data_IF_044499546155
#
_entry.id   IF_044499546155
#
_cell.length_a   1.000
_cell.length_b   1.000
_cell.length_c   1.000
_cell.angle_alpha   90.00
_cell.angle_beta   90.00
_cell.angle_gamma   90.00
#
_symmetry.space_group_name_H-M   'P 1'
#
loop_
_entity.id
_entity.type
_entity.pdbx_description
1 polymer ?
#
# COMPACT_ATOMS: atom_id res chain seq x y z
N UNK A 1 -9.27 2.36 48.21
CA UNK A 1 -9.72 3.33 48.13
C UNK A 1 -9.50 2.52 46.38
N UNK A 2 -11.35 2.65 46.07
CA UNK A 2 -11.59 2.63 44.49
C UNK A 2 -10.99 3.15 43.43
N UNK A 3 -10.55 3.34 42.21
CA UNK A 3 -10.33 4.17 41.16
C UNK A 3 -10.27 3.03 39.79
N UNK A 4 -11.52 2.57 39.24
CA UNK A 4 -11.36 1.54 38.24
C UNK A 4 -10.96 3.05 36.93
N UNK A 5 -9.82 2.30 36.43
CA UNK A 5 -9.90 2.75 34.85
C UNK A 5 -9.97 1.41 33.87
N UNK A 6 -10.88 1.00 33.87
CA UNK A 6 -11.17 0.08 32.60
C UNK A 6 -10.89 0.60 31.15
N UNK A 7 -9.53 -0.09 30.89
CA UNK A 7 -9.16 0.17 29.44
C UNK A 7 -10.05 -0.74 28.91
N UNK A 8 -11.28 -0.23 28.18
CA UNK A 8 -11.76 -1.45 27.19
C UNK A 8 -11.19 -1.56 25.91
N UNK A 9 -10.34 -2.57 26.06
CA UNK A 9 -10.00 -3.51 24.99
C UNK A 9 -11.06 -2.93 23.75
N UNK A 10 -10.71 -2.29 22.58
CA UNK A 10 -11.24 -2.04 21.17
C UNK A 10 -10.49 -3.70 20.79
N UNK A 11 -11.49 -4.48 20.86
CA UNK A 11 -11.84 -5.20 20.16
C UNK A 11 -11.89 -5.23 18.41
N UNK A 12 -10.96 -5.07 17.46
CA UNK A 12 -10.99 -4.97 16.56
C UNK A 12 -12.20 -6.08 16.11
N UNK A 13 -13.22 -5.45 15.39
CA UNK A 13 -14.14 -6.12 14.45
C UNK A 13 -13.85 -7.24 13.93
N UNK A 14 -13.73 -8.19 14.17
CA UNK A 14 -13.68 -9.60 13.28
C UNK A 14 -14.80 -9.52 12.35
N UNK A 15 -13.88 -9.14 10.80
CA UNK A 15 -14.93 -9.59 9.65
C UNK A 15 -14.48 -11.06 9.32
N UNK A 16 -15.59 -11.77 9.66
CA UNK A 16 -16.03 -12.89 9.42
C UNK A 16 -15.69 -13.01 7.70
N UNK A 17 -14.76 -14.36 7.54
CA UNK A 17 -13.84 -14.92 6.00
C UNK A 17 -15.03 -14.58 5.09
N UNK A 18 -15.33 -13.94 4.25
CA UNK A 18 -16.47 -13.70 3.18
C UNK A 18 -16.11 -15.29 2.33
N UNK A 19 -16.55 -15.70 2.04
CA UNK A 19 -16.88 -17.14 0.99
C UNK A 19 -15.99 -17.08 -0.29
N UNK A 20 -15.04 -17.95 -0.35
CA UNK A 20 -15.12 -18.80 -1.37
C UNK A 20 -15.52 -17.63 -3.03
N UNK A 21 -13.52 -17.60 -3.71
CA UNK A 21 -14.02 -16.49 -4.61
C UNK A 21 -14.76 -17.36 -5.88
N UNK A 22 -15.89 -16.75 -5.89
CA UNK A 22 -16.63 -16.96 -7.00
C UNK A 22 -16.03 -16.08 -8.18
N UNK A 23 -15.35 -16.39 -9.28
CA UNK A 23 -15.06 -16.01 -10.54
C UNK A 23 -15.96 -15.78 -11.48
N UNK A 24 -16.35 -14.43 -11.10
CA UNK A 24 -17.37 -13.85 -12.02
C UNK A 24 -16.46 -12.93 -13.29
N UNK A 25 -16.62 -13.30 -14.06
CA UNK A 25 -15.43 -12.92 -15.62
C UNK A 25 -15.84 -11.65 -16.14
N UNK A 26 -16.37 -11.02 -15.04
CA UNK A 26 -16.77 -9.38 -15.43
C UNK A 26 -15.56 -8.77 -16.94
N UNK A 27 -15.90 -7.87 -17.42
CA UNK A 27 -14.69 -7.55 -18.48
C UNK A 27 -14.17 -6.17 -17.87
N UNK A 28 -12.75 -6.73 -17.30
CA UNK A 28 -11.58 -6.20 -16.94
C UNK A 28 -11.51 -4.38 -17.39
N UNK A 29 -11.22 -3.23 -16.48
CA UNK A 29 -11.54 -2.09 -17.16
C UNK A 29 -9.70 -2.66 -17.76
N UNK A 30 -9.37 -1.19 -18.57
CA UNK A 30 -7.89 -0.96 -18.80
C UNK A 30 -7.08 -0.86 -18.12
N UNK A 31 -7.16 0.35 -16.83
CA UNK A 31 -6.35 0.27 -15.63
C UNK A 31 -6.44 -1.01 -14.94
N UNK A 32 -7.26 -1.82 -14.66
CA UNK A 32 -7.42 -3.15 -13.61
C UNK A 32 -6.09 -4.00 -14.46
N UNK A 33 -6.39 -3.91 -15.94
CA UNK A 33 -5.41 -4.90 -16.84
C UNK A 33 -4.10 -4.48 -16.54
N UNK A 34 -3.85 -3.48 -16.78
CA UNK A 34 -2.19 -2.57 -16.73
C UNK A 34 -1.65 -3.14 -15.08
N UNK A 35 -2.33 -2.44 -14.42
CA UNK A 35 -2.39 -2.89 -12.95
C UNK A 35 -1.39 -4.82 -12.76
N UNK A 36 -2.61 -5.06 -13.14
CA UNK A 36 -3.05 -7.27 -12.96
C UNK A 36 -1.99 -7.41 -13.95
N UNK A 37 -1.42 -6.85 -14.98
CA UNK A 37 -0.42 -7.26 -15.81
C UNK A 37 0.92 -7.20 -14.87
N UNK A 38 1.20 -6.19 -14.50
CA UNK A 38 2.26 -5.20 -13.66
C UNK A 38 2.49 -6.48 -12.87
N UNK A 39 1.39 -6.92 -11.87
CA UNK A 39 1.90 -7.78 -10.81
C UNK A 39 2.05 -8.55 -10.41
N UNK A 40 1.38 -9.31 -12.08
CA UNK A 40 1.17 -11.00 -12.49
C UNK A 40 2.56 -11.12 -12.79
N UNK A 41 3.76 -10.38 -13.64
CA UNK A 41 5.04 -10.40 -13.59
C UNK A 41 5.46 -10.19 -12.92
N UNK A 42 5.41 -9.29 -11.64
CA UNK A 42 6.48 -8.65 -10.60
C UNK A 42 6.06 -9.68 -9.31
N UNK A 43 5.37 -10.11 -8.98
CA UNK A 43 5.05 -10.88 -7.87
C UNK A 43 5.09 -12.69 -8.39
N UNK A 44 6.21 -12.76 -7.99
CA UNK A 44 7.05 -14.00 -7.93
C UNK A 44 7.27 -14.93 -6.46
N UNK A 45 7.64 -14.43 -5.78
CA UNK A 45 7.70 -14.93 -4.34
C UNK A 45 6.22 -14.50 -3.26
N UNK A 46 5.90 -15.46 -2.73
CA UNK A 46 3.91 -15.14 -2.16
C UNK A 46 3.19 -15.15 -3.00
N UNK A 47 1.99 -15.04 -2.11
CA UNK A 47 0.32 -14.96 -2.92
C UNK A 47 0.05 -13.61 -2.42
N UNK A 48 0.08 -12.75 -3.78
CA UNK A 48 -1.03 -11.64 -3.23
C UNK A 48 -2.42 -11.24 -4.29
N UNK A 49 -3.95 -11.58 -3.10
CA UNK A 49 -4.86 -11.48 -4.02
C UNK A 49 -5.94 -10.13 -3.67
N UNK A 50 -5.86 -9.28 -4.54
CA UNK A 50 -6.43 -8.45 -4.83
C UNK A 50 -8.01 -8.60 -5.25
N UNK A 51 -8.64 -7.91 -5.14
CA UNK A 51 -10.09 -7.63 -5.28
C UNK A 51 -10.17 -6.39 -5.63
N UNK A 52 -11.02 -5.71 -6.50
CA UNK A 52 -10.82 -4.55 -7.51
C UNK A 52 -12.60 -4.56 -7.74
N UNK A 53 -13.07 -2.70 -7.37
CA UNK A 53 -13.74 -1.89 -7.55
C UNK A 53 -14.84 -2.31 -8.73
N UNK A 54 -14.83 -3.43 -9.53
CA UNK A 54 -15.82 -3.75 -10.67
C UNK A 54 -16.31 -5.34 -10.10
N UNK A 55 -15.48 -5.27 -8.63
CA UNK A 55 -16.41 -7.01 -8.34
C UNK A 55 -15.05 -8.09 -8.87
N UNK A 56 -14.00 -8.17 -9.61
CA UNK A 56 -12.80 -8.79 -9.96
C UNK A 56 -12.31 -8.97 -9.09
N UNK A 57 -11.69 -10.14 -8.28
CA UNK A 57 -10.90 -10.82 -7.73
C UNK A 57 -9.38 -12.04 -8.44
N UNK A 58 -8.33 -11.11 -8.30
CA UNK A 58 -6.94 -12.00 -9.04
C UNK A 58 -6.21 -12.14 -7.66
N UNK A 59 -5.55 -13.69 -8.10
CA UNK A 59 -4.74 -14.10 -7.39
C UNK A 59 -3.04 -13.86 -8.32
N UNK A 60 -2.38 -13.18 -7.56
CA UNK A 60 -0.95 -13.19 -8.12
C UNK A 60 0.46 -14.05 -7.48
N UNK A 61 1.16 -13.96 -7.94
CA UNK A 61 2.73 -15.32 -7.37
C UNK A 61 1.69 -16.54 -6.82
N UNK A 62 2.63 -17.50 -6.19
CA UNK A 62 2.33 -18.45 -5.51
C UNK A 62 3.38 -18.88 -4.53
N UNK A 63 2.74 -19.42 -3.32
CA UNK A 63 3.42 -19.88 -2.02
C UNK A 63 2.95 -18.86 -1.05
N UNK A 64 3.90 -19.21 0.47
CA UNK A 64 3.25 -18.16 1.54
C UNK A 64 4.77 -16.75 1.60
N UNK A 65 4.02 -15.72 1.74
CA UNK A 65 2.83 -15.22 2.78
C UNK A 65 1.58 -15.11 1.58
N UNK A 66 0.79 -15.74 2.01
CA UNK A 66 -0.74 -15.03 1.20
C UNK A 66 -1.45 -14.04 1.61
N UNK A 67 -1.51 -12.35 1.19
CA UNK A 67 -1.84 -11.64 1.67
C UNK A 67 -3.25 -11.04 0.73
N UNK A 68 -4.28 -10.77 1.33
CA UNK A 68 -5.28 -10.27 0.41
C UNK A 68 -5.54 -8.77 0.63
N UNK A 69 -5.91 -8.01 -0.21
CA UNK A 69 -6.19 -6.76 -0.43
C UNK A 69 -7.37 -6.70 -1.11
N UNK A 70 -7.89 -5.62 -0.88
CA UNK A 70 -9.24 -4.60 -1.56
C UNK A 70 -9.09 -3.58 -2.29
N UNK A 71 -8.71 -3.10 -3.30
CA UNK A 71 -8.78 -1.62 -4.31
C UNK A 71 -10.64 -1.16 -3.94
N UNK A 72 -11.09 0.05 -3.26
CA UNK A 72 -12.42 0.19 -2.77
C UNK A 72 -12.75 1.12 -4.31
N UNK A 73 -12.18 1.94 -4.82
CA UNK A 73 -12.46 2.65 -5.47
C UNK A 73 -11.61 2.60 -7.47
N UNK A 74 -12.59 2.53 -8.19
CA UNK A 74 -11.80 2.82 -10.13
C UNK A 74 -11.20 3.89 -9.99
N UNK A 75 -11.21 5.33 -9.48
CA UNK A 75 -10.27 5.48 -9.18
C UNK A 75 -8.53 6.01 -8.73
N UNK A 76 -8.94 5.38 -7.68
CA UNK A 76 -7.51 4.39 -6.87
C UNK A 76 -6.77 3.29 -7.88
N UNK A 77 -7.27 2.39 -8.70
CA UNK A 77 -6.48 1.50 -9.85
C UNK A 77 -6.20 2.52 -10.77
N UNK A 78 -6.65 3.63 -11.07
CA UNK A 78 -5.97 4.17 -12.25
C UNK A 78 -4.95 5.25 -11.63
N UNK A 79 -5.29 5.48 -10.27
CA UNK A 79 -4.20 6.46 -9.12
C UNK A 79 -2.96 5.43 -8.71
N UNK A 80 -2.99 4.34 -8.55
CA UNK A 80 -2.14 3.37 -8.53
C UNK A 80 -0.89 2.54 -10.38
N UNK A 81 -1.92 2.80 -10.87
CA UNK A 81 -1.44 2.30 -12.22
C UNK A 81 -0.42 3.59 -12.91
N UNK A 82 -0.27 4.57 -12.27
CA UNK A 82 0.09 5.97 -12.59
C UNK A 82 1.35 6.13 -11.90
N UNK A 83 0.92 6.08 -11.02
CA UNK A 83 2.36 6.61 -9.74
C UNK A 83 2.34 5.58 -8.69
N UNK A 84 2.37 4.26 -8.28
CA UNK A 84 2.57 3.45 -7.88
C UNK A 84 3.22 3.40 -6.80
N UNK A 85 4.61 4.13 -6.25
CA UNK A 85 5.37 4.08 -5.64
C UNK A 85 4.31 5.37 -4.61
N UNK A 86 3.67 6.16 -4.59
CA UNK A 86 3.20 7.34 -3.89
C UNK A 86 1.65 6.66 -3.42
N UNK A 87 1.03 6.62 -4.78
CA UNK A 87 -0.49 6.36 -4.83
C UNK A 87 -1.04 5.07 -3.79
N UNK A 88 -0.29 3.74 -3.65
CA UNK A 88 -0.08 2.94 -2.86
C UNK A 88 0.05 3.06 -1.51
N UNK A 89 0.42 4.00 -0.77
CA UNK A 89 0.35 4.63 0.41
C UNK A 89 -0.60 6.02 0.64
N UNK A 90 -0.80 6.51 -0.29
CA UNK A 90 -2.19 7.50 -0.15
C UNK A 90 -3.44 6.57 -0.12
N UNK A 91 -2.98 5.17 -1.14
CA UNK A 91 -4.58 4.74 -1.22
C UNK A 91 -5.08 3.81 0.33
N UNK A 92 -3.90 3.44 1.39
CA UNK A 92 -3.87 3.13 2.38
C UNK A 92 -4.82 3.74 3.44
N UNK A 93 -4.04 4.97 3.23
CA UNK A 93 -4.14 5.82 4.50
C UNK A 93 -6.20 6.38 4.27
N UNK A 94 -6.28 6.34 2.82
CA UNK A 94 -7.54 7.19 2.44
C UNK A 94 -8.37 6.13 2.51
N UNK A 95 -8.21 5.26 2.97
CA UNK A 95 -9.27 3.65 2.71
C UNK A 95 -9.38 3.28 1.38
N UNK A 96 -8.49 3.90 0.54
CA UNK A 96 -8.96 3.20 -1.18
C UNK A 96 -8.35 1.94 -1.61
N UNK A 97 -7.04 1.37 -0.47
CA UNK A 97 -6.38 0.06 -0.58
C UNK A 97 -6.89 0.05 1.02
N UNK A 98 -7.50 -1.45 1.28
CA UNK A 98 -7.42 -2.03 2.17
C UNK A 98 -6.85 -3.48 2.65
N UNK A 99 -6.26 -3.73 3.71
CA UNK A 99 -5.55 -5.09 3.32
C UNK A 99 -6.97 -5.93 4.19
N UNK A 100 -6.95 -7.13 3.92
CA UNK A 100 -7.84 -7.87 3.98
C UNK A 100 -7.46 -9.03 4.66
N UNK A 101 -6.12 -9.63 4.60
CA UNK A 101 -5.27 -10.77 5.29
C UNK A 101 -3.75 -10.27 5.17
N UNK A 102 -3.53 -10.43 6.48
CA UNK A 102 -2.23 -9.78 6.79
C UNK A 102 -2.35 -8.63 7.59
N UNK A 103 -0.96 -7.68 7.69
CA UNK A 103 -1.44 -5.91 7.92
C UNK A 103 -0.29 -5.85 6.73
N UNK A 104 -0.24 -4.53 7.20
CA UNK A 104 0.32 -3.24 6.24
C UNK A 104 1.61 -3.82 5.99
N UNK A 105 2.79 -4.04 7.10
CA UNK A 105 4.15 -4.45 6.77
C UNK A 105 4.11 -5.71 5.71
N UNK A 106 3.39 -6.48 6.15
CA UNK A 106 3.32 -8.23 5.38
C UNK A 106 2.82 -7.33 3.91
N UNK A 107 2.18 -6.71 3.51
CA UNK A 107 1.94 -6.30 2.25
C UNK A 107 3.44 -5.68 2.01
N UNK A 108 3.95 -4.79 2.41
CA UNK A 108 4.86 -3.53 1.92
C UNK A 108 5.98 -4.64 1.91
N UNK A 109 6.49 -5.04 2.98
CA UNK A 109 7.40 -6.64 2.72
C UNK A 109 7.21 -7.12 1.55
N UNK A 110 5.84 -7.96 1.39
CA UNK A 110 5.77 -9.19 -0.07
C UNK A 110 5.59 -7.92 -1.42
N UNK A 111 5.39 -6.86 -1.24
CA UNK A 111 5.69 -6.25 -2.48
C UNK A 111 6.99 -5.66 -2.89
N UNK A 112 7.66 -4.86 -1.93
CA UNK A 112 9.32 -4.82 -1.73
C UNK A 112 10.33 -5.92 -2.41
N UNK A 113 9.62 -6.51 -1.55
CA UNK A 113 10.80 -8.00 -1.91
C UNK A 113 10.70 -8.40 -3.64
N UNK A 114 9.36 -8.53 -3.79
CA UNK A 114 9.04 -8.84 -4.93
C UNK A 114 9.78 -8.14 -5.75
N UNK A 115 9.45 -6.46 -5.82
CA UNK A 115 10.11 -5.15 -6.42
C UNK A 115 11.54 -5.01 -6.28
N UNK A 116 12.45 -5.97 -5.34
CA UNK A 116 13.49 -5.49 -5.34
C UNK A 116 14.78 -6.74 -5.80
N UNK A 117 14.18 -7.95 -6.15
CA UNK A 117 15.17 -8.60 -7.07
C UNK A 117 16.01 -8.16 -7.99
N UNK A 118 17.49 -8.33 -7.63
CA UNK A 118 18.74 -7.26 -9.11
C UNK A 118 18.40 -8.27 -9.77
N UNK A 119 17.68 -9.16 -9.73
CA UNK A 119 17.70 -9.78 -11.45
C UNK A 119 17.13 -9.24 -13.06
N UNK A 120 17.34 -8.23 -13.04
CA UNK A 120 17.17 -7.71 -14.31
C UNK A 120 16.29 -8.12 -15.35
N UNK A 121 14.61 -7.72 -14.46
CA UNK A 121 13.62 -7.87 -14.96
C UNK A 121 13.33 -6.94 -16.04
N UNK A 122 13.58 -6.71 -17.38
CA UNK A 122 13.08 -5.86 -18.41
C UNK A 122 12.13 -4.91 -18.24
N UNK A 123 10.89 -5.27 -17.12
CA UNK A 123 9.92 -4.55 -16.99
C UNK A 123 10.44 -3.58 -15.31
N UNK A 124 11.42 -3.82 -14.82
CA UNK A 124 12.27 -2.56 -13.67
C UNK A 124 12.70 -1.83 -14.61
N UNK A 125 13.22 -1.95 -15.85
CA UNK A 125 14.04 -1.06 -17.02
C UNK A 125 12.87 -0.30 -17.28
N UNK A 126 11.65 -1.33 -17.85
CA UNK A 126 10.73 -0.04 -18.73
C UNK A 126 9.77 0.52 -17.31
N UNK A 127 10.10 0.29 -16.07
CA UNK A 127 9.23 0.94 -15.08
C UNK A 127 9.99 2.35 -14.80
N UNK A 128 11.77 2.15 -14.61
CA UNK A 128 12.79 2.73 -14.36
C UNK A 128 12.42 3.92 -15.48
N UNK A 129 12.29 3.66 -16.41
CA UNK A 129 12.00 4.73 -17.70
C UNK A 129 10.82 5.23 -17.86
N UNK A 130 9.94 4.15 -17.49
CA UNK A 130 8.39 5.19 -17.72
C UNK A 130 8.71 5.97 -16.45
N UNK A 131 8.91 5.77 -15.09
CA UNK A 131 9.13 6.72 -13.63
C UNK A 131 9.94 7.85 -14.54
N UNK A 132 11.26 7.72 -15.43
CA UNK A 132 11.81 9.02 -15.62
C UNK A 132 11.35 9.77 -16.75
N UNK A 133 10.58 9.07 -17.68
CA UNK A 133 9.53 10.38 -18.22
C UNK A 133 8.22 10.40 -18.21
N UNK A 134 7.43 9.59 -16.66
CA UNK A 134 6.61 10.89 -16.37
C UNK A 134 7.22 11.70 -14.91
N UNK A 135 8.76 11.59 -14.70
CA UNK A 135 9.16 12.62 -13.80
C UNK A 135 8.78 14.04 -14.22
N UNK A 136 9.25 14.85 -15.56
CA UNK A 136 8.58 16.06 -15.57
C UNK A 136 7.29 16.17 -15.42
N UNK A 137 6.18 15.82 -15.42
CA UNK A 137 5.20 15.28 -15.23
C UNK A 137 4.62 15.74 -13.82
N UNK A 138 5.59 14.77 -12.72
CA UNK A 138 5.36 14.94 -11.45
C UNK A 138 5.96 16.13 -10.70
N UNK A 139 7.38 16.38 -11.36
CA UNK A 139 7.81 17.47 -10.86
C UNK A 139 7.01 18.61 -11.18
N UNK A 140 6.56 19.02 -12.38
CA UNK A 140 5.96 20.30 -12.39
C UNK A 140 4.35 20.61 -11.19
N UNK A 141 5.27 21.35 -10.09
CA UNK A 141 4.93 22.02 -9.02
C UNK A 141 4.67 23.18 -9.14
N UNK A 142 3.76 23.59 -9.97
CA UNK A 142 3.64 25.40 -9.98
C UNK A 142 3.40 25.84 -8.60
N UNK A 143 3.83 26.97 -8.13
CA UNK A 143 3.95 27.32 -7.11
C UNK A 143 2.63 27.62 -6.65
N UNK A 144 1.76 27.81 -6.91
CA UNK A 144 0.39 28.10 -6.37
C UNK A 144 0.02 26.31 -5.73
N UNK A 145 0.25 25.25 -6.12
CA UNK A 145 -0.08 23.90 -5.84
C UNK A 145 0.93 23.90 -4.90
N UNK A 146 2.31 24.01 -5.16
CA UNK A 146 3.40 24.02 -4.20
C UNK A 146 2.90 24.41 -2.75
N UNK A 147 2.32 25.66 -2.76
CA UNK A 147 1.66 26.19 -1.83
C UNK A 147 0.66 25.74 -0.98
N UNK A 148 -0.30 25.21 -1.97
CA UNK A 148 -1.32 24.08 -1.32
C UNK A 148 -1.11 22.80 -0.24
N UNK A 149 0.19 22.47 -1.24
CA UNK A 149 0.78 20.89 -0.92
C UNK A 149 1.37 21.30 0.76
N UNK A 150 2.58 22.46 0.53
CA UNK A 150 3.04 22.86 1.91
C UNK A 150 2.11 23.41 3.30
N UNK A 151 1.02 23.85 2.93
CA UNK A 151 0.25 24.25 3.75
C UNK A 151 -0.25 23.36 4.98
N UNK A 152 0.11 22.05 4.65
CA UNK A 152 0.08 21.03 5.94
C UNK A 152 1.37 21.04 6.57
N UNK A 153 1.57 22.29 7.59
CA UNK A 153 2.70 21.77 7.99
C UNK A 153 2.18 20.85 9.25
N UNK A 154 2.55 19.59 9.18
CA UNK A 154 2.29 18.79 10.26
C UNK A 154 2.96 19.24 11.68
N UNK A 155 1.79 20.05 12.83
CA UNK A 155 2.66 20.53 13.90
C UNK A 155 2.95 19.40 14.79
N UNK A 156 3.63 18.81 14.36
CA UNK A 156 3.77 17.03 15.35
C UNK A 156 4.35 17.94 16.80
N UNK A 157 4.00 17.71 17.66
CA UNK A 157 4.28 17.91 19.25
C UNK A 157 5.58 16.71 19.64
N UNK A 158 6.03 17.48 20.69
CA UNK A 158 7.69 16.61 21.37
C UNK A 158 6.36 14.96 22.25
N UNK A 159 5.26 15.61 22.79
CA UNK A 159 4.36 14.72 23.55
C UNK A 159 4.09 13.16 22.46
N UNK A 160 3.82 14.07 20.66
CA UNK A 160 3.94 12.50 20.16
C UNK A 160 4.94 11.59 20.11
N UNK A 161 6.19 12.13 19.99
CA UNK A 161 7.30 11.53 19.89
C UNK A 161 8.04 11.05 21.16
N UNK A 162 7.42 11.25 22.35
CA UNK A 162 7.71 10.81 23.53
C UNK A 162 7.20 9.64 24.07
N UNK A 163 5.67 9.20 23.12
CA UNK A 163 4.71 8.21 23.22
C UNK A 163 5.43 7.15 22.29
N UNK A 164 6.11 7.05 21.32
CA UNK A 164 6.87 5.63 20.30
C UNK A 164 8.68 6.26 20.61
N UNK A 165 9.14 6.93 21.18
CA UNK A 165 10.50 6.71 21.10
C UNK A 165 11.13 6.27 22.71
N UNK A 166 12.48 6.23 22.87
CA UNK A 166 12.87 5.61 23.56
C UNK A 166 13.07 6.88 24.62
N UNK A 167 13.15 7.07 25.80
CA UNK A 167 13.79 7.73 27.16
C UNK A 167 14.91 8.84 26.66
N UNK A 168 15.60 8.64 24.97
CA UNK A 168 16.78 9.49 25.15
C UNK A 168 16.45 10.21 23.70
N UNK A 169 15.10 9.87 23.39
CA UNK A 169 13.93 10.15 22.13
C UNK A 169 15.06 10.10 20.69
N UNK A 170 15.68 9.09 21.04
CA UNK A 170 16.03 9.08 19.47
C UNK A 170 15.63 8.31 18.63
N UNK A 171 15.80 9.56 17.38
CA UNK A 171 15.33 9.01 15.81
C UNK A 171 16.05 8.97 15.06
N UNK A 172 16.59 7.97 15.44
CA UNK A 172 17.56 7.13 14.51
C UNK A 172 17.61 5.89 14.35
N UNK A 173 18.45 4.24 13.75
CA UNK A 173 18.10 3.13 13.75
C UNK A 173 18.76 3.09 15.07
N UNK A 174 18.31 1.85 16.03
CA UNK A 174 18.66 1.26 17.22
C UNK A 174 19.26 -0.04 16.92
N UNK A 175 20.96 -0.26 17.59
CA UNK A 175 21.80 -1.45 17.60
C UNK A 175 21.20 -2.71 18.42
N UNK A 176 20.80 -3.98 17.78
CA UNK A 176 20.61 -4.98 18.99
C UNK A 176 21.63 -5.88 18.73
N UNK A 177 22.12 -6.07 20.03
CA UNK A 177 23.74 -7.51 19.72
C UNK A 177 23.00 -8.28 20.33
#
# INVERSE_FOLDING_TARGET
MNDSTDIERLTATRVDPAASATSTRGRLNFWTRLVSGFLNRSIREGTLTLSFPDGTTRRFGKGDPEIAATITRRSTVRWIALHPDLAVGEAYMDGGLRIDRGDIYDFLDLVLRNLGDPNGSPLRRIWLAFRRAIRPLTLFNPTKRAAQNVSHHYDLTDELYASFLDSDLQYSCAYFA
#
